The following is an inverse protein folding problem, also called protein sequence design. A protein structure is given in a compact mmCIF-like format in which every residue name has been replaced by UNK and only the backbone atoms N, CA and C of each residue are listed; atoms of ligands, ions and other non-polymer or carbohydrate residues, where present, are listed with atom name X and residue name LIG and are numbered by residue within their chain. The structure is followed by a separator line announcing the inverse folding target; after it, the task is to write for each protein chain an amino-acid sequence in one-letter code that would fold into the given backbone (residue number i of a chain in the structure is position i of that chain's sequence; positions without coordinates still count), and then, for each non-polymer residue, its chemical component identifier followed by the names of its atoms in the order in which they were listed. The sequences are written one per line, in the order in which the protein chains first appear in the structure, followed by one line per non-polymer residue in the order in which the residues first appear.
data_IF_969665293519
#
_entry.id   IF_969665293519
#
_cell.length_a   1.000
_cell.length_b   1.000
_cell.length_c   1.000
_cell.angle_alpha   90.00
_cell.angle_beta   90.00
_cell.angle_gamma   90.00
#
_symmetry.space_group_name_H-M   'P 1'
#
loop_
_entity.id
_entity.type
_entity.pdbx_description
1 polymer ?
#
# COMPACT_ATOMS: atom_id res chain seq x y z
N UNK A 1 0.73 -6.37 -4.13
CA UNK A 1 1.15 -5.27 -4.47
C UNK A 1 0.16 -4.73 -5.31
N UNK A 2 -1.07 -3.29 -5.05
CA UNK A 2 -1.84 -3.05 -5.83
C UNK A 2 -1.38 -1.44 -5.83
N UNK A 3 -1.13 -0.61 -4.69
CA UNK A 3 -0.84 0.89 -5.09
C UNK A 3 0.59 0.85 -3.73
N UNK A 4 1.68 1.31 -4.41
CA UNK A 4 2.28 2.21 -3.26
C UNK A 4 2.60 3.74 -3.83
N UNK A 5 3.04 4.49 -2.81
CA UNK A 5 3.46 5.75 -3.10
C UNK A 5 3.54 6.79 -1.72
N UNK A 6 4.49 7.79 -1.66
CA UNK A 6 4.23 8.81 -0.69
C UNK A 6 3.27 9.60 -1.03
N UNK A 7 2.75 10.65 0.36
CA UNK A 7 2.23 12.20 -0.53
C UNK A 7 3.46 12.70 -0.56
N UNK A 8 3.37 13.96 -1.54
CA UNK A 8 4.13 14.82 -1.65
C UNK A 8 4.26 15.94 -0.41
N UNK A 9 5.52 16.06 -0.51
CA UNK A 9 5.93 17.43 0.71
C UNK A 9 7.07 16.78 1.34
N UNK A 10 7.45 17.74 1.73
CA UNK A 10 8.60 18.15 3.35
C UNK A 10 8.35 17.02 4.44
N UNK A 11 7.31 16.38 4.34
CA UNK A 11 6.90 15.60 5.36
C UNK A 11 5.80 14.67 4.79
N UNK A 12 5.89 13.86 4.78
CA UNK A 12 4.97 13.01 4.00
C UNK A 12 4.40 11.53 4.37
N UNK A 13 3.60 10.71 4.15
CA UNK A 13 2.47 10.03 4.63
C UNK A 13 2.97 8.38 3.34
N UNK A 14 3.83 7.56 3.59
CA UNK A 14 3.50 6.14 2.67
C UNK A 14 2.27 5.46 3.14
N UNK A 15 1.62 5.40 1.80
CA UNK A 15 0.46 4.72 1.64
C UNK A 15 0.63 3.44 0.67
N UNK A 16 0.66 2.31 1.33
CA UNK A 16 0.62 1.00 0.54
C UNK A 16 -1.21 0.19 0.41
N UNK A 17 -1.50 -0.55 -0.59
CA UNK A 17 -2.58 -1.13 -0.58
C UNK A 17 -1.84 -2.35 -1.50
N UNK A 18 -2.35 -3.59 -0.69
CA UNK A 18 -1.23 -4.84 -0.69
C UNK A 18 -2.57 -6.15 -0.83
N UNK A 19 -2.20 -7.45 -0.95
CA UNK A 19 -3.34 -8.32 -1.07
C UNK A 19 -2.63 -9.14 0.41
N UNK A 20 -3.14 -9.81 1.48
CA UNK A 20 -3.24 -10.89 2.22
C UNK A 20 -4.12 -11.64 2.49
N UNK A 21 -3.73 -12.85 2.77
CA UNK A 21 -4.71 -14.26 3.38
C UNK A 21 -5.71 -13.53 4.54
N UNK A 22 -4.92 -13.23 5.38
CA UNK A 22 -5.91 -12.33 6.39
C UNK A 22 -5.07 -11.44 7.26
N UNK A 23 -6.02 -10.85 8.09
CA UNK A 23 -5.28 -9.18 9.10
C UNK A 23 -3.71 -9.93 9.65
N UNK A 24 -3.55 -10.68 9.92
CA UNK A 24 -2.74 -11.53 10.84
C UNK A 24 -1.05 -11.59 10.02
N UNK A 25 -1.53 -12.06 8.66
CA UNK A 25 -0.31 -11.67 7.90
C UNK A 25 -0.29 -10.76 7.76
N UNK A 26 -1.34 -9.86 6.62
CA UNK A 26 -1.14 -8.20 6.64
C UNK A 26 -0.57 -7.42 7.80
N UNK A 27 -0.59 -7.84 9.09
CA UNK A 27 0.19 -7.13 9.96
C UNK A 27 1.19 -7.88 10.23
N UNK A 28 1.92 -8.92 10.13
CA UNK A 28 3.07 -9.21 9.83
C UNK A 28 3.73 -8.91 8.46
N UNK A 29 3.47 -8.11 7.77
CA UNK A 29 3.95 -7.60 6.50
C UNK A 29 4.20 -5.95 6.63
N UNK A 30 3.64 -5.61 6.98
CA UNK A 30 3.13 -3.86 7.91
C UNK A 30 4.41 -4.30 8.96
N UNK A 31 4.76 -5.09 9.83
CA UNK A 31 5.82 -4.77 11.30
C UNK A 31 7.41 -5.23 11.00
N UNK A 32 7.13 -6.08 9.67
CA UNK A 32 8.25 -6.33 8.79
C UNK A 32 8.78 -5.27 7.92
N UNK A 33 8.34 -4.24 7.39
CA UNK A 33 8.57 -3.54 6.94
C UNK A 33 9.77 -2.31 7.19
N UNK A 34 10.87 -1.82 6.43
CA UNK A 34 11.97 -1.74 7.32
C UNK A 34 11.73 0.10 7.35
N UNK A 35 11.07 0.24 6.97
CA UNK A 35 10.56 2.13 7.36
C UNK A 35 9.91 1.56 8.57
N UNK A 36 9.12 0.85 8.99
CA UNK A 36 8.45 1.10 10.08
C UNK A 36 9.46 0.12 11.27
N UNK A 37 9.74 -0.86 11.09
CA UNK A 37 10.38 -1.72 11.88
C UNK A 37 11.96 -0.32 12.02
N UNK A 38 12.11 -0.11 11.29
CA UNK A 38 13.65 1.12 11.48
C UNK A 38 12.89 2.38 12.23
N UNK A 39 11.49 2.66 12.78
CA UNK A 39 11.36 3.38 13.61
C UNK A 39 11.17 4.67 12.65
N UNK A 40 11.30 4.55 11.06
CA UNK A 40 11.08 6.02 10.20
C UNK A 40 9.46 6.58 10.07
N UNK A 41 8.66 5.80 10.43
CA UNK A 41 7.24 6.13 10.29
C UNK A 41 6.35 5.24 11.76
N UNK A 42 5.16 5.62 11.63
CA UNK A 42 4.20 4.89 12.71
C UNK A 42 3.18 4.28 11.64
N UNK A 43 3.26 3.10 11.88
CA UNK A 43 2.27 1.98 10.73
C UNK A 43 0.86 2.00 11.39
N UNK A 44 -0.44 2.23 9.90
CA UNK A 44 -1.86 2.02 10.22
C UNK A 44 -1.98 0.86 9.32
N UNK A 45 -2.59 -0.12 9.49
CA UNK A 45 -3.36 -1.33 9.25
C UNK A 45 -4.81 -1.53 9.02
N UNK A 46 -5.59 -1.25 7.63
CA UNK A 46 -6.90 -0.86 7.43
C UNK A 46 -7.47 -1.88 6.67
N UNK A 47 -8.69 -2.85 6.69
CA UNK A 47 -9.40 -3.29 5.56
C UNK A 47 -9.58 -2.24 4.32
N UNK A 48 -9.56 -2.61 3.02
CA UNK A 48 -9.43 -1.87 1.90
C UNK A 48 -10.19 -2.43 1.12
N UNK A 49 -11.18 -1.60 0.39
CA UNK A 49 -11.66 -1.61 -0.94
C UNK A 49 -11.65 -0.81 -1.83
N UNK A 50 -11.05 -1.23 -3.13
CA UNK A 50 -11.47 -0.51 -4.23
C UNK A 50 -12.36 -0.42 -4.64
N UNK A 51 -13.39 0.88 -4.72
CA UNK A 51 -14.61 1.26 -5.75
C UNK A 51 -14.70 1.65 -6.96
N UNK A 52 -13.29 2.29 -6.94
CA UNK A 52 -12.93 2.81 -8.82
C UNK A 52 -11.40 3.43 -8.84
N UNK A 53 -11.10 2.78 -9.89
CA UNK A 53 -9.50 2.71 -10.00
C UNK A 53 -9.89 3.41 -11.80
N UNK A 54 -9.11 5.07 -11.56
CA UNK A 54 -9.23 5.25 -12.80
C UNK A 54 -7.72 5.12 -13.52
N UNK A 55 -7.57 4.97 -14.89
CA UNK A 55 -6.60 4.73 -15.75
C UNK A 55 -5.99 3.22 -15.56
N UNK A 56 -6.69 2.19 -15.49
CA UNK A 56 -6.39 0.51 -15.66
C UNK A 56 -7.12 0.70 -17.17
N UNK A 57 -7.84 0.89 -17.81
CA UNK A 57 -8.41 0.75 -19.07
C UNK A 57 -7.28 0.82 -20.52
N UNK A 58 -6.16 1.21 -19.82
CA UNK A 58 -5.04 1.53 -21.05
C UNK A 58 -4.61 0.32 -21.73
N UNK A 59 -4.42 -0.99 -20.56
CA UNK A 59 -2.86 -1.80 -20.78
C UNK A 59 -3.99 -3.00 -21.53
N UNK A 60 -4.82 -3.19 -22.19
CA UNK A 60 -5.39 -4.54 -22.53
C UNK A 60 -5.34 -3.84 -24.55
N UNK A 61 -4.34 -3.18 -25.18
CA UNK A 61 -4.51 -4.01 -27.00
C UNK A 61 -2.52 -3.64 -26.98
N UNK A 62 -2.06 -4.63 -27.27
CA UNK A 62 -1.03 -4.72 -28.28
C UNK A 62 -1.30 -5.87 -29.19
N UNK A 63 -1.77 -5.17 -30.51
CA UNK A 63 -1.48 -5.91 -31.60
C UNK A 63 0.02 -6.78 -31.96
#
# INVERSE_FOLDING_TARGET
MILVGPTLGPVNTGIAIFEAPDEASARRIMNEDPVLAGGYARGELRPFRISLLRGRDGAGSSA
#
